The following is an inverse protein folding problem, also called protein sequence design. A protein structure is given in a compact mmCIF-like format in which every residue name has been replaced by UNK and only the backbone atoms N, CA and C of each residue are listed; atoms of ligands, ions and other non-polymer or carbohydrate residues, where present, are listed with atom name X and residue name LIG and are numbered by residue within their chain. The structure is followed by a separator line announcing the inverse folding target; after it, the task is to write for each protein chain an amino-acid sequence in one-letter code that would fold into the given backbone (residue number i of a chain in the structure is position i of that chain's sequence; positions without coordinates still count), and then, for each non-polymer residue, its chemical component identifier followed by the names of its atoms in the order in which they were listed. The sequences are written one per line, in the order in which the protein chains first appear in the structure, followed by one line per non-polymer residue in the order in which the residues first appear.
data_IF_341866771551
#
_entry.id   IF_341866771551
#
_cell.length_a   1.000
_cell.length_b   1.000
_cell.length_c   1.000
_cell.angle_alpha   90.00
_cell.angle_beta   90.00
_cell.angle_gamma   90.00
#
_symmetry.space_group_name_H-M   'P 1'
#
loop_
_entity.id
_entity.type
_entity.pdbx_description
1 polymer ?
#
# COMPACT_ATOMS: atom_id res chain seq x y z
N UNK A 1 6.30 12.56 -31.40
CA UNK A 1 7.91 12.82 -32.09
C UNK A 1 8.38 14.22 -32.28
N UNK A 2 7.65 14.76 -33.56
CA UNK A 2 8.14 16.11 -33.83
C UNK A 2 7.86 17.36 -32.66
N UNK A 3 6.65 17.61 -32.26
CA UNK A 3 6.27 17.90 -30.86
C UNK A 3 7.30 18.13 -29.88
N UNK A 4 7.80 16.40 -29.79
CA UNK A 4 9.05 16.68 -28.74
C UNK A 4 10.28 17.04 -29.27
N UNK A 5 10.44 17.04 -30.47
CA UNK A 5 11.62 17.73 -30.56
C UNK A 5 12.07 19.05 -30.76
N UNK A 6 10.31 19.84 -31.68
CA UNK A 6 10.35 21.54 -31.54
C UNK A 6 10.43 22.09 -29.67
N UNK A 7 10.16 21.38 -29.10
CA UNK A 7 9.95 21.74 -27.60
C UNK A 7 11.12 21.66 -27.06
N UNK A 8 12.24 20.61 -27.08
CA UNK A 8 13.43 20.31 -26.61
C UNK A 8 13.29 19.97 -25.41
N UNK A 9 12.19 19.10 -25.65
CA UNK A 9 11.50 18.13 -24.02
C UNK A 9 11.94 16.56 -24.16
N UNK A 10 11.91 15.94 -23.00
CA UNK A 10 12.39 14.97 -23.00
C UNK A 10 11.10 13.60 -23.38
N UNK A 11 10.41 14.04 -23.20
CA UNK A 11 8.69 13.31 -23.28
C UNK A 11 7.61 14.58 -23.48
N UNK A 12 6.52 14.19 -23.93
CA UNK A 12 5.34 14.90 -23.72
C UNK A 12 4.59 14.05 -23.63
N UNK A 13 3.30 14.46 -22.82
CA UNK A 13 2.13 13.96 -22.66
C UNK A 13 0.68 14.35 -23.00
N UNK A 14 -0.02 13.74 -23.74
CA UNK A 14 -1.27 14.05 -24.98
C UNK A 14 -2.26 13.43 -23.72
N UNK A 15 -3.01 13.91 -23.44
CA UNK A 15 -4.34 14.06 -22.92
C UNK A 15 -5.56 14.52 -23.44
N UNK A 16 -6.32 13.36 -24.84
CA UNK A 16 -7.11 14.04 -25.37
C UNK A 16 -8.55 13.12 -25.28
N UNK A 17 -9.72 13.70 -24.91
CA UNK A 17 -9.99 14.43 -24.66
C UNK A 17 -9.50 15.19 -23.10
N UNK A 18 -9.48 16.36 -22.90
CA UNK A 18 -9.44 16.45 -21.02
C UNK A 18 -11.02 16.14 -20.50
N UNK A 19 -11.15 15.11 -19.53
CA UNK A 19 -12.57 14.84 -19.01
C UNK A 19 -13.00 16.09 -18.57
N UNK A 20 -14.21 16.22 -19.32
CA UNK A 20 -15.58 17.76 -19.05
C UNK A 20 -15.25 18.59 -20.17
N UNK A 21 -13.94 18.37 -21.16
CA UNK A 21 -14.02 19.39 -21.95
C UNK A 21 -13.77 18.94 -23.21
N UNK A 22 -13.82 20.19 -24.07
CA UNK A 22 -13.62 19.62 -25.45
C UNK A 22 -12.45 20.11 -26.02
N UNK A 23 -11.32 19.69 -25.25
CA UNK A 23 -9.70 20.93 -25.81
C UNK A 23 -8.72 19.41 -25.14
N UNK A 24 -8.01 19.39 -25.94
CA UNK A 24 -6.52 18.55 -26.34
C UNK A 24 -5.88 19.09 -24.24
N UNK A 25 -5.10 18.05 -23.89
CA UNK A 25 -4.06 18.72 -22.94
C UNK A 25 -2.91 18.05 -23.67
N UNK A 26 -1.75 18.92 -23.65
CA UNK A 26 -0.30 18.78 -23.94
C UNK A 26 -0.06 18.96 -22.60
N UNK A 27 0.85 18.16 -21.65
CA UNK A 27 1.85 18.28 -20.72
C UNK A 27 2.92 18.16 -21.37
N UNK A 28 3.51 19.19 -20.75
CA UNK A 28 5.50 19.73 -21.12
C UNK A 28 6.01 19.68 -20.14
N UNK A 29 7.17 18.73 -19.88
CA UNK A 29 7.78 19.22 -18.26
C UNK A 29 8.29 20.38 -18.30
N UNK A 30 8.41 20.62 -17.07
CA UNK A 30 9.06 22.08 -16.64
C UNK A 30 10.60 21.91 -16.98
N UNK A 31 11.29 23.14 -17.52
CA UNK A 31 12.54 23.28 -17.74
C UNK A 31 13.30 23.25 -16.45
N UNK A 32 13.16 23.24 -15.10
CA UNK A 32 13.31 23.17 -14.03
C UNK A 32 12.25 22.34 -13.03
N UNK A 33 12.91 21.26 -12.60
CA UNK A 33 11.75 19.83 -11.76
C UNK A 33 11.95 20.45 -10.45
N UNK A 34 11.06 20.66 -9.73
CA UNK A 34 11.19 20.67 -8.21
C UNK A 34 10.94 19.13 -8.01
N UNK A 35 11.56 18.99 -6.52
CA UNK A 35 11.30 17.67 -5.88
C UNK A 35 10.08 17.93 -5.05
N UNK A 36 9.81 16.15 -4.96
CA UNK A 36 8.47 16.09 -3.98
C UNK A 36 9.21 15.47 -3.12
N UNK A 37 9.22 16.06 -1.57
CA UNK A 37 9.99 15.54 -0.52
C UNK A 37 8.58 15.09 0.36
N UNK A 38 8.65 13.77 0.59
CA UNK A 38 7.69 13.04 1.52
C UNK A 38 7.66 13.67 2.65
N UNK A 39 9.05 14.50 3.39
CA UNK A 39 8.84 14.91 4.45
C UNK A 39 8.34 16.12 4.75
N UNK A 40 7.88 17.18 3.16
CA UNK A 40 6.99 18.08 3.16
C UNK A 40 5.32 17.83 3.39
N UNK A 41 4.73 17.04 2.51
CA UNK A 41 4.20 16.17 2.62
C UNK A 41 3.64 15.53 3.81
N UNK A 42 4.05 14.84 4.33
CA UNK A 42 3.79 14.32 5.97
C UNK A 42 3.63 15.21 6.50
N UNK A 43 4.44 16.61 6.87
CA UNK A 43 4.20 17.34 7.73
C UNK A 43 2.90 18.50 7.48
N UNK A 44 2.79 18.36 5.92
CA UNK A 44 0.94 18.62 5.98
C UNK A 44 0.19 18.31 6.04
N UNK A 45 0.13 16.89 6.35
CA UNK A 45 -0.93 15.71 6.44
C UNK A 45 -0.89 15.25 7.79
N UNK A 46 -0.33 15.58 9.01
CA UNK A 46 -0.01 15.39 10.59
C UNK A 46 -0.93 15.90 11.13
N UNK A 47 -1.40 16.90 10.82
CA UNK A 47 -2.30 17.68 11.20
C UNK A 47 -3.89 17.38 10.77
N UNK A 48 -4.09 16.74 9.81
CA UNK A 48 -5.22 17.02 8.74
C UNK A 48 -6.07 15.21 8.91
N UNK A 49 -5.32 14.63 9.72
CA UNK A 49 -6.26 13.11 9.30
C UNK A 49 -7.33 12.51 10.40
N UNK A 50 -8.13 12.03 10.04
CA UNK A 50 -8.78 11.40 10.96
C UNK A 50 -8.52 10.04 11.33
N UNK A 51 -7.90 9.94 12.91
CA UNK A 51 -7.73 8.50 13.53
C UNK A 51 -8.41 7.72 12.82
N UNK A 52 -7.08 6.62 13.03
CA UNK A 52 -7.79 4.72 12.21
C UNK A 52 -7.95 4.89 10.63
N UNK A 53 -7.36 6.12 9.30
CA UNK A 53 -7.46 5.40 7.83
C UNK A 53 -6.54 4.96 7.45
N UNK A 54 -6.38 3.53 6.91
CA UNK A 54 -5.44 2.94 6.63
C UNK A 54 -4.61 3.72 5.16
N UNK A 55 -4.42 5.06 4.72
CA UNK A 55 -3.99 5.67 3.73
C UNK A 55 -2.62 5.86 3.86
N UNK A 56 -2.15 5.82 2.60
CA UNK A 56 -0.80 5.64 1.85
C UNK A 56 -0.69 7.37 1.13
N UNK A 57 0.11 7.79 1.49
CA UNK A 57 0.74 9.08 0.67
C UNK A 57 1.77 8.50 -0.67
N UNK A 58 1.20 9.46 -2.00
CA UNK A 58 1.51 8.94 -3.16
C UNK A 58 2.13 10.32 -3.35
N UNK A 59 1.87 11.20 -3.42
CA UNK A 59 2.82 12.43 -4.00
C UNK A 59 2.23 13.86 -4.22
N UNK A 60 2.56 14.36 -5.44
CA UNK A 60 1.28 16.00 -5.73
C UNK A 60 0.62 15.42 -7.16
N UNK A 61 -0.51 15.89 -7.62
CA UNK A 61 -0.72 15.84 -8.66
C UNK A 61 0.02 16.96 -9.52
N UNK A 62 -0.42 17.11 -11.08
CA UNK A 62 0.03 18.28 -12.21
C UNK A 62 0.12 19.61 -11.75
N UNK A 63 -1.16 19.77 -10.36
CA UNK A 63 -1.45 20.33 -9.92
C UNK A 63 -0.72 21.59 -8.84
N UNK A 64 0.09 20.08 -8.20
CA UNK A 64 0.83 20.65 -6.98
C UNK A 64 -0.12 20.12 -5.72
N UNK A 65 -1.56 19.70 -5.61
CA UNK A 65 -2.57 19.08 -4.32
C UNK A 65 -2.06 17.59 -4.29
N UNK A 66 -1.78 17.18 -2.77
CA UNK A 66 -1.67 16.29 -2.47
C UNK A 66 -2.01 14.95 -3.02
N UNK A 67 -1.75 13.68 -3.11
CA UNK A 67 -2.21 13.01 -3.54
C UNK A 67 -1.80 11.45 -2.61
N UNK A 68 -3.00 10.96 -1.77
CA UNK A 68 -2.45 9.77 -1.02
C UNK A 68 -4.11 8.76 -1.58
N UNK A 69 -3.92 7.34 -1.26
CA UNK A 69 -5.14 6.85 -1.75
C UNK A 69 -5.15 5.87 -0.03
N UNK A 70 -6.28 5.12 -0.21
CA UNK A 70 -7.48 4.86 1.28
C UNK A 70 -6.95 3.25 0.79
N UNK A 71 -6.01 2.73 1.39
CA UNK A 71 -6.22 1.23 1.01
C UNK A 71 -7.56 0.28 1.96
N UNK A 72 -8.55 1.06 2.53
CA UNK A 72 -9.99 0.69 2.80
C UNK A 72 -10.66 0.18 1.57
N UNK A 73 -10.68 1.62 0.93
CA UNK A 73 -11.25 1.51 -0.22
C UNK A 73 -10.54 1.04 -1.88
N UNK A 74 -9.42 0.64 -1.98
CA UNK A 74 -8.73 0.40 -2.51
C UNK A 74 -7.59 -1.28 -1.70
N UNK A 75 -8.18 -2.15 -1.72
CA UNK A 75 -7.82 -3.08 -0.42
C UNK A 75 -6.51 -3.94 -1.12
N UNK A 76 -6.65 -4.07 -2.53
CA UNK A 76 -5.35 -4.26 -2.99
C UNK A 76 -4.53 -3.66 -4.13
N UNK A 77 -3.18 -3.41 -4.28
CA UNK A 77 -2.66 -1.99 -4.84
C UNK A 77 -1.31 -3.14 -5.98
N UNK A 78 -1.36 -3.29 -7.46
CA UNK A 78 -0.46 -3.69 -7.68
C UNK A 78 0.69 -2.31 -7.92
N UNK A 79 1.95 -2.41 -8.14
CA UNK A 79 2.83 -1.31 -8.71
C UNK A 79 3.84 -1.97 -10.08
N UNK A 80 3.96 -1.63 -10.94
CA UNK A 80 4.67 -2.32 -11.68
C UNK A 80 5.48 -0.31 -12.30
N UNK A 81 6.81 -0.89 -12.76
CA UNK A 81 7.58 0.15 -13.05
C UNK A 81 8.46 -0.34 -13.35
N UNK A 82 9.45 -0.13 -14.09
CA UNK A 82 11.12 -0.07 -15.08
C UNK A 82 12.34 0.04 -13.94
N UNK A 83 12.97 -0.64 -14.13
CA UNK A 83 14.55 -0.23 -13.07
C UNK A 83 14.95 1.53 -12.86
N UNK A 84 14.97 2.17 -12.21
CA UNK A 84 15.08 3.78 -11.73
C UNK A 84 13.71 4.51 -12.41
N UNK A 85 12.76 3.92 -12.51
CA UNK A 85 11.36 4.50 -12.68
C UNK A 85 10.81 5.22 -11.25
N UNK A 86 11.31 4.63 -10.14
CA UNK A 86 11.11 5.11 -8.74
C UNK A 86 9.96 4.32 -8.10
N UNK A 87 9.67 3.36 -8.37
CA UNK A 87 8.89 1.90 -7.71
C UNK A 87 9.25 1.42 -6.19
N UNK A 88 10.82 1.56 -6.06
CA UNK A 88 11.13 1.58 -4.98
C UNK A 88 10.87 2.70 -4.04
N UNK A 89 11.05 3.41 -4.39
CA UNK A 89 10.91 5.31 -3.30
C UNK A 89 9.71 5.27 -3.15
N UNK A 90 8.58 4.98 -4.17
CA UNK A 90 7.42 4.77 -4.10
C UNK A 90 6.93 3.98 -2.91
N UNK A 91 7.44 2.69 -2.71
CA UNK A 91 7.26 2.18 -2.42
C UNK A 91 7.24 1.72 -0.37
N UNK A 92 8.59 2.51 -0.25
CA UNK A 92 9.55 2.92 0.55
C UNK A 92 8.10 4.47 1.45
N UNK A 93 8.06 5.61 0.44
CA UNK A 93 6.89 6.36 0.78
C UNK A 93 5.85 5.53 1.39
N UNK A 94 5.24 4.91 0.84
CA UNK A 94 3.87 4.17 1.02
C UNK A 94 4.13 3.28 2.38
N UNK A 95 5.17 2.75 2.58
CA UNK A 95 5.68 2.18 4.05
C UNK A 95 5.63 3.38 5.07
N UNK A 96 6.62 3.97 4.96
CA UNK A 96 6.56 5.41 5.57
C UNK A 96 5.40 6.21 5.83
N UNK A 97 4.93 6.12 5.30
CA UNK A 97 2.87 6.41 5.74
C UNK A 97 2.33 6.36 6.60
N UNK A 98 2.50 4.76 6.69
CA UNK A 98 1.70 3.85 7.03
C UNK A 98 2.28 4.08 8.90
N UNK A 99 3.40 3.97 8.70
CA UNK A 99 4.58 3.98 10.04
C UNK A 99 4.33 5.17 11.32
N UNK A 100 4.28 6.48 10.38
CA UNK A 100 4.35 7.82 10.90
C UNK A 100 2.91 7.91 11.24
N UNK A 101 1.73 7.39 11.26
CA UNK A 101 0.66 7.56 11.34
C UNK A 101 -0.13 7.03 11.98
N UNK A 102 0.24 4.93 12.14
CA UNK A 102 -0.55 4.33 12.86
C UNK A 102 0.46 3.32 13.69
N UNK A 103 -0.19 3.00 14.79
CA UNK A 103 0.80 2.16 15.77
C UNK A 103 0.61 0.92 15.57
N UNK A 104 1.59 -0.56 15.67
CA UNK A 104 1.50 -1.21 15.51
C UNK A 104 0.37 -2.03 16.33
N UNK A 105 -0.41 -1.38 17.27
CA UNK A 105 -1.86 -2.06 17.32
C UNK A 105 -2.82 -1.64 16.38
N UNK A 106 -2.63 -0.84 15.81
CA UNK A 106 -3.25 -0.48 14.31
C UNK A 106 -3.21 -1.24 13.17
N UNK A 107 -2.03 -1.12 13.03
CA UNK A 107 -1.55 -1.83 11.41
C UNK A 107 -0.09 -2.84 11.72
N UNK A 108 -0.28 -3.67 11.17
CA UNK A 108 0.98 -4.81 11.40
C UNK A 108 1.32 -5.19 9.84
N UNK A 109 2.59 -5.75 9.86
CA UNK A 109 3.39 -6.01 8.15
C UNK A 109 3.91 -7.09 8.07
N UNK A 110 3.83 -7.96 6.66
CA UNK A 110 4.30 -9.50 6.26
C UNK A 110 5.23 -8.41 5.34
N UNK A 111 6.48 -8.84 5.34
CA UNK A 111 7.29 -8.03 4.10
C UNK A 111 8.01 -9.26 3.67
N UNK A 112 7.88 -8.79 2.01
CA UNK A 112 8.23 -10.30 1.20
C UNK A 112 9.06 -9.70 0.13
N UNK A 113 10.69 -9.70 0.23
CA UNK A 113 11.86 -9.51 -0.08
C UNK A 113 12.71 -10.49 -0.47
N UNK A 114 12.28 -10.82 -1.62
CA UNK A 114 13.14 -12.35 -2.31
C UNK A 114 14.78 -11.87 -2.83
N UNK A 115 14.69 -10.21 -3.21
CA UNK A 115 16.05 -9.77 -3.63
C UNK A 115 16.71 -9.02 -2.23
N UNK A 116 16.61 -9.08 -1.53
CA UNK A 116 17.12 -8.38 0.14
C UNK A 116 17.55 -7.01 0.01
N UNK A 117 17.11 -6.43 -0.89
CA UNK A 117 17.22 -5.00 -1.42
C UNK A 117 16.86 -3.82 -0.77
N UNK A 118 15.46 -3.68 -0.94
CA UNK A 118 14.21 -2.59 -0.75
C UNK A 118 13.63 -2.80 0.60
N UNK A 119 13.23 -4.12 1.75
CA UNK A 119 12.45 -4.38 2.54
C UNK A 119 13.37 -4.57 3.89
N UNK A 120 14.28 -5.07 3.72
CA UNK A 120 15.39 -5.78 4.82
C UNK A 120 15.88 -4.05 5.78
N UNK A 121 15.87 -2.91 5.22
CA UNK A 121 16.16 -1.68 5.88
C UNK A 121 14.79 -1.44 7.30
N UNK A 122 13.57 -2.28 7.09
CA UNK A 122 12.78 -2.49 7.80
C UNK A 122 12.69 -3.37 8.84
N UNK A 123 13.97 -4.39 8.93
CA UNK A 123 13.99 -5.41 9.54
C UNK A 123 13.46 -4.52 11.23
N UNK A 124 13.20 -5.65 12.31
CA UNK A 124 12.83 -5.54 13.59
C UNK A 124 11.97 -4.21 14.17
N UNK A 125 11.28 -3.46 12.78
CA UNK A 125 10.18 -2.31 13.48
C UNK A 125 9.14 -3.04 14.17
N UNK A 126 8.14 -2.72 15.01
CA UNK A 126 7.52 -3.16 15.89
C UNK A 126 6.13 -3.92 15.27
N UNK A 127 6.21 -3.09 13.90
CA UNK A 127 5.18 -3.28 13.49
C UNK A 127 4.99 -4.66 12.49
N UNK A 128 6.31 -5.58 12.50
CA UNK A 128 6.33 -6.89 11.80
C UNK A 128 5.64 -7.64 12.41
N UNK A 129 5.01 -8.69 11.58
CA UNK A 129 4.62 -9.62 12.20
C UNK A 129 5.41 -10.86 12.81
N UNK A 130 6.43 -10.98 11.57
CA UNK A 130 7.70 -11.58 11.35
C UNK A 130 8.71 -11.29 10.60
N UNK A 131 9.77 -12.05 10.93
CA UNK A 131 11.26 -11.51 10.10
C UNK A 131 10.93 -10.99 8.78
N UNK A 132 11.72 -9.92 7.75
CA UNK A 132 11.40 -10.01 6.15
C UNK A 132 11.81 -11.41 5.64
N UNK A 133 10.74 -11.47 4.98
CA UNK A 133 10.69 -13.11 4.71
C UNK A 133 11.35 -12.85 2.61
N UNK A 134 12.02 -13.39 2.79
CA UNK A 134 13.62 -13.75 1.66
C UNK A 134 13.54 -14.86 0.77
N UNK A 135 12.94 -15.77 1.71
CA UNK A 135 12.76 -17.72 0.94
C UNK A 135 11.28 -17.45 0.37
N UNK A 136 11.02 -17.97 -0.95
CA UNK A 136 9.88 -18.06 -1.58
C UNK A 136 8.66 -18.66 -0.90
N UNK A 137 9.59 -19.99 -0.64
CA UNK A 137 8.69 -21.35 0.37
C UNK A 137 8.18 -20.53 1.40
N UNK A 138 8.94 -19.71 2.00
CA UNK A 138 8.30 -19.08 3.40
C UNK A 138 7.28 -17.99 2.81
N UNK A 139 7.56 -17.42 1.83
CA UNK A 139 6.37 -16.35 1.67
C UNK A 139 5.14 -17.17 0.84
N UNK A 140 5.05 -18.40 0.48
CA UNK A 140 3.50 -19.04 0.23
C UNK A 140 3.37 -19.32 1.78
N UNK A 141 4.07 -19.79 2.73
CA UNK A 141 3.40 -20.33 4.04
C UNK A 141 3.13 -18.98 4.87
N UNK A 142 3.52 -17.53 4.35
CA UNK A 142 3.02 -16.75 5.16
C UNK A 142 1.77 -15.75 4.29
N UNK A 143 1.59 -16.59 3.48
CA UNK A 143 0.42 -15.56 2.89
C UNK A 143 -0.30 -16.65 3.30
N UNK A 144 -0.58 -18.15 3.00
CA UNK A 144 -1.25 -19.17 3.74
C UNK A 144 -1.64 -19.17 5.18
N UNK A 145 -0.90 -18.15 5.99
CA UNK A 145 -1.26 -17.84 7.35
C UNK A 145 -2.25 -16.61 7.28
N UNK A 146 -1.98 -16.25 6.24
CA UNK A 146 -2.69 -14.53 6.47
C UNK A 146 -4.45 -14.82 5.93
N UNK A 147 -4.33 -15.99 4.83
CA UNK A 147 -5.53 -16.70 4.24
C UNK A 147 -6.46 -17.56 5.77
N UNK A 148 -5.38 -18.25 6.84
CA UNK A 148 -6.11 -18.32 7.80
C UNK A 148 -6.54 -17.41 8.82
N UNK A 149 -5.49 -16.51 9.08
CA UNK A 149 -6.39 -15.13 10.00
C UNK A 149 -7.19 -14.61 9.54
N UNK A 150 -7.39 -14.74 7.96
CA UNK A 150 -8.49 -14.03 7.32
C UNK A 150 -9.68 -14.59 7.67
N UNK A 151 -9.71 -16.12 7.62
CA UNK A 151 -10.98 -16.86 8.21
C UNK A 151 -11.32 -16.63 9.61
N UNK A 152 -10.40 -16.38 10.29
CA UNK A 152 -10.45 -16.99 12.20
C UNK A 152 -11.00 -15.02 12.22
N UNK A 153 -11.09 -14.07 11.37
CA UNK A 153 -11.14 -13.00 11.61
C UNK A 153 -13.05 -12.60 11.40
N UNK A 154 -13.50 -13.35 10.05
CA UNK A 154 -14.40 -13.51 9.69
C UNK A 154 -15.59 -14.15 10.41
N UNK A 155 -14.95 -15.36 11.40
CA UNK A 155 -15.36 -16.03 12.27
C UNK A 155 -15.57 -14.80 13.61
N UNK A 156 -14.56 -13.88 14.24
CA UNK A 156 -14.59 -13.68 14.70
C UNK A 156 -15.87 -12.02 14.65
N UNK A 157 -15.57 -11.33 13.22
CA UNK A 157 -16.72 -10.47 13.06
C UNK A 157 -18.12 -10.81 13.21
N UNK A 158 -18.79 -12.27 12.53
CA UNK A 158 -19.85 -13.06 12.74
C UNK A 158 -20.18 -13.10 14.25
N UNK A 159 -19.36 -13.62 14.93
CA UNK A 159 -20.05 -14.16 16.41
C UNK A 159 -20.15 -12.84 16.96
N UNK A 160 -20.05 -11.25 16.69
CA UNK A 160 -20.29 -10.09 17.40
C UNK A 160 -21.15 -9.62 16.50
N UNK A 161 -21.90 -10.19 15.58
CA UNK A 161 -22.82 -9.65 14.46
C UNK A 161 -22.44 -8.36 13.84
N UNK A 162 -21.15 -8.08 14.03
CA UNK A 162 -20.43 -7.20 12.90
C UNK A 162 -20.32 -7.14 11.56
N UNK A 163 -20.65 -6.26 10.53
CA UNK A 163 -20.26 -6.59 8.94
C UNK A 163 -19.08 -6.17 8.72
N UNK A 164 -18.15 -5.74 9.31
CA UNK A 164 -16.81 -5.66 8.91
C UNK A 164 -16.01 -5.36 10.02
N UNK A 165 -14.86 -5.35 9.67
CA UNK A 165 -13.81 -5.10 10.80
C UNK A 165 -13.44 -3.69 11.65
N UNK A 166 -13.86 -2.67 11.10
CA UNK A 166 -14.10 -1.35 11.25
C UNK A 166 -14.99 -1.37 12.82
N UNK A 167 -16.33 -1.95 12.55
CA UNK A 167 -17.94 -2.36 13.66
C UNK A 167 -16.82 -3.18 14.72
N UNK A 168 -16.45 -4.20 13.82
CA UNK A 168 -15.73 -5.14 15.26
C UNK A 168 -14.46 -4.62 16.05
N UNK A 169 -13.99 -3.54 16.01
CA UNK A 169 -13.13 -3.29 16.64
C UNK A 169 -13.55 -1.61 17.03
N UNK A 170 -14.92 -1.04 16.75
CA UNK A 170 -15.30 -0.01 17.53
C UNK A 170 -16.91 -0.85 18.84
N UNK A 171 -17.16 -2.34 18.55
CA UNK A 171 -17.45 -2.77 19.45
C UNK A 171 -16.50 -3.37 20.30
N UNK A 172 -15.78 -3.74 20.22
CA UNK A 172 -14.88 -4.08 21.36
C UNK A 172 -14.04 -2.87 21.97
N UNK A 173 -14.12 -1.54 21.70
CA UNK A 173 -13.91 -0.68 22.46
C UNK A 173 -14.44 0.16 23.12
N UNK A 174 -16.04 -0.09 22.78
CA UNK A 174 -17.15 0.10 22.97
C UNK A 174 -18.00 -0.96 24.68
N UNK A 175 -16.98 -1.81 24.77
CA UNK A 175 -16.96 -3.09 26.05
C UNK A 175 -16.72 -4.34 25.56
N UNK A 176 -16.96 -5.22 24.63
CA UNK A 176 -16.94 -6.65 24.13
C UNK A 176 -15.44 -7.11 24.71
N UNK A 177 -14.13 -5.76 24.92
CA UNK A 177 -13.19 -6.15 25.48
C UNK A 177 -13.50 -7.12 26.65
N UNK A 178 -14.28 -6.82 27.92
CA UNK A 178 -14.70 -7.72 29.12
C UNK A 178 -14.99 -8.65 28.69
N UNK A 179 -15.84 -9.26 27.51
CA UNK A 179 -16.18 -10.44 27.45
C UNK A 179 -15.21 -11.47 26.41
N UNK A 180 -13.83 -10.91 26.64
CA UNK A 180 -12.55 -11.45 26.38
C UNK A 180 -12.19 -11.00 24.75
N UNK A 181 -13.04 -10.52 24.11
CA UNK A 181 -12.88 -9.93 22.62
C UNK A 181 -11.68 -9.11 22.63
N UNK A 182 -10.35 -8.68 21.50
CA UNK A 182 -9.71 -8.03 21.36
C UNK A 182 -9.29 -7.45 19.94
N UNK A 183 -8.95 -5.96 19.99
CA UNK A 183 -8.73 -5.35 18.53
C UNK A 183 -7.98 -6.34 18.05
N UNK A 184 -8.30 -6.02 16.72
CA UNK A 184 -6.94 -6.48 15.43
C UNK A 184 -6.63 -5.57 14.56
N UNK A 185 -5.24 -5.11 14.38
CA UNK A 185 -4.91 -4.54 13.99
C UNK A 185 -4.74 -4.45 11.73
N UNK A 186 -5.12 -3.98 11.49
CA UNK A 186 -5.25 -4.11 9.90
C UNK A 186 -3.56 -4.87 9.24
N UNK A 187 -3.85 -5.94 8.81
CA UNK A 187 -2.47 -6.84 8.10
C UNK A 187 -2.13 -6.03 6.61
N UNK A 188 -0.95 -5.44 6.36
CA UNK A 188 -0.62 -4.94 5.20
C UNK A 188 0.29 -5.82 4.72
N UNK A 189 0.61 -6.69 3.86
CA UNK A 189 1.30 -7.18 3.28
C UNK A 189 2.01 -6.94 2.03
N UNK A 190 3.35 -6.57 2.09
CA UNK A 190 4.54 -5.67 1.01
C UNK A 190 4.69 -7.11 0.71
N UNK A 191 4.84 -6.62 -1.11
CA UNK A 191 5.60 -7.95 -1.59
C UNK A 191 6.55 -7.28 -2.98
N UNK A 192 7.68 -6.63 -2.72
CA UNK A 192 8.60 -5.68 -3.34
C UNK A 192 8.62 -6.54 -4.89
N UNK A 193 9.16 -7.81 -5.34
CA UNK A 193 9.27 -8.19 -6.43
C UNK A 193 8.31 -9.38 -6.35
N UNK A 194 7.04 -9.37 -6.86
CA UNK A 194 5.85 -10.50 -7.29
C UNK A 194 6.66 -11.78 -7.93
N UNK A 195 6.74 -11.18 -9.36
CA UNK A 195 7.47 -12.01 -10.27
C UNK A 195 8.58 -12.54 -10.05
N UNK A 196 9.22 -12.63 -9.41
CA UNK A 196 10.58 -13.74 -8.99
C UNK A 196 9.66 -14.62 -7.71
N UNK A 197 8.93 -14.29 -6.81
CA UNK A 197 8.02 -15.42 -5.95
C UNK A 197 7.28 -16.15 -7.19
N UNK A 198 6.45 -15.40 -8.29
CA UNK A 198 5.75 -16.58 -9.20
C UNK A 198 6.94 -17.80 -9.95
N UNK A 199 8.12 -16.84 -10.32
CA UNK A 199 9.01 -17.88 -11.32
C UNK A 199 9.30 -19.44 -10.00
N UNK A 200 9.34 -19.35 -8.74
CA UNK A 200 9.74 -20.33 -7.79
C UNK A 200 8.52 -21.06 -7.33
N UNK A 201 7.07 -20.69 -7.10
CA UNK A 201 6.40 -21.20 -6.02
C UNK A 201 4.80 -20.76 -6.79
N UNK A 202 4.74 -20.60 -8.35
CA UNK A 202 4.11 -19.64 -9.19
C UNK A 202 2.39 -20.11 -8.94
N UNK A 203 2.00 -21.47 -9.28
CA UNK A 203 0.54 -21.64 -8.87
C UNK A 203 0.30 -21.52 -7.12
N UNK A 204 0.88 -21.90 -6.39
CA UNK A 204 0.21 -22.22 -5.25
C UNK A 204 0.71 -20.46 -4.75
N UNK A 205 1.35 -19.94 -4.88
CA UNK A 205 1.54 -18.48 -4.58
C UNK A 205 0.01 -17.44 -5.09
N UNK A 206 -0.32 -17.54 -6.74
CA UNK A 206 -1.01 -17.33 -7.36
C UNK A 206 -2.54 -17.69 -6.57
N UNK A 207 -2.92 -18.85 -6.28
CA UNK A 207 -4.12 -19.54 -5.83
C UNK A 207 -4.04 -18.27 -4.25
N UNK A 208 -2.75 -18.38 -3.34
CA UNK A 208 -2.81 -17.82 -2.12
C UNK A 208 -3.53 -15.99 -2.73
N UNK A 209 -2.86 -15.46 -3.39
CA UNK A 209 -3.00 -14.11 -3.70
C UNK A 209 -4.76 -13.69 -4.38
N UNK A 210 -5.08 -14.91 -5.33
CA UNK A 210 -6.28 -14.53 -5.48
C UNK A 210 -7.34 -15.27 -4.71
N UNK A 211 -6.96 -16.03 -3.48
CA UNK A 211 -7.99 -16.14 -2.19
C UNK A 211 -7.93 -14.81 -1.24
N UNK A 212 -6.97 -14.38 -1.29
CA UNK A 212 -7.05 -13.29 -0.59
C UNK A 212 -7.63 -12.13 -1.09
N UNK A 213 -7.61 -11.88 -1.99
CA UNK A 213 -8.30 -10.46 -2.99
C UNK A 213 -9.89 -10.59 -3.83
N UNK A 214 -9.93 -12.09 -3.16
CA UNK A 214 -11.51 -12.44 -3.82
C UNK A 214 -12.81 -12.14 -2.37
N UNK A 215 -11.74 -11.96 -1.06
CA UNK A 215 -12.83 -12.20 0.36
C UNK A 215 -12.89 -10.87 0.66
#
# INVERSE_FOLDING_TARGET
DELRLYLAVKNIRIVAPIPGKSTIGIEVPNSMREDVFLGDILHQNLSLRPKKDLSILIGKDISGKLVSIDLNKLPHLLVAGTTGSGKSVCLNSMISSLVVHLSPEEVRFIMIDPKMVELTLYEDIPHLLMPVITDPKKATRALAWAIQEMEARYHSVSKLKCRDFKTYNEKVEQGAHRDGYKKMPYIVIFIDELADLMMVSGKDLEDAITRITQK
#
